data_IF_503826341438
#
_entry.id   IF_503826341438
#
_cell.length_a   1.000
_cell.length_b   1.000
_cell.length_c   1.000
_cell.angle_alpha   90.00
_cell.angle_beta   90.00
_cell.angle_gamma   90.00
#
_symmetry.space_group_name_H-M   'P 1'
#
loop_
_entity.id
_entity.type
_entity.pdbx_description
1 polymer ?
#
# COMPACT_ATOMS: atom_id res chain seq x y z
N UNK A 1 22.33 -18.54 17.48
CA UNK A 1 22.11 -18.87 16.01
C UNK A 1 20.56 -18.90 15.96
N UNK A 2 19.87 -19.42 16.68
CA UNK A 2 18.21 -19.04 16.70
C UNK A 2 17.86 -17.66 17.23
N UNK A 3 18.76 -16.74 18.07
CA UNK A 3 17.91 -15.90 18.51
C UNK A 3 18.50 -14.60 17.28
N UNK A 4 19.17 -15.13 16.39
CA UNK A 4 20.01 -14.00 15.87
C UNK A 4 19.25 -14.29 14.35
N UNK A 5 18.59 -15.19 14.31
CA UNK A 5 17.38 -15.29 13.07
C UNK A 5 16.21 -15.19 13.31
N UNK A 6 15.60 -15.10 14.50
CA UNK A 6 14.48 -14.77 14.92
C UNK A 6 14.88 -12.92 15.30
N UNK A 7 15.68 -12.24 15.71
CA UNK A 7 16.11 -11.20 15.04
C UNK A 7 15.76 -10.32 13.79
N UNK A 8 16.59 -11.37 12.56
CA UNK A 8 16.62 -11.21 11.52
C UNK A 8 15.00 -10.40 11.35
N UNK A 9 13.95 -11.75 11.50
CA UNK A 9 13.10 -11.78 11.46
C UNK A 9 12.12 -10.62 12.32
N UNK A 10 12.07 -10.36 13.54
CA UNK A 10 11.36 -9.52 14.62
C UNK A 10 11.99 -8.08 13.84
N UNK A 11 13.25 -7.98 13.27
CA UNK A 11 13.59 -6.43 13.04
C UNK A 11 12.52 -5.73 11.40
N UNK A 12 11.76 -6.83 11.30
CA UNK A 12 11.19 -6.04 10.20
C UNK A 12 9.55 -6.37 10.63
N UNK A 13 8.67 -5.28 10.65
CA UNK A 13 7.24 -5.67 11.67
C UNK A 13 6.37 -4.77 10.29
N UNK A 14 4.81 -5.18 10.41
CA UNK A 14 4.20 -4.55 9.87
C UNK A 14 3.35 -4.10 11.13
N UNK A 15 2.35 -2.73 10.99
CA UNK A 15 2.01 -2.01 12.23
C UNK A 15 0.95 -1.43 10.99
N UNK A 16 0.03 -0.56 11.88
CA UNK A 16 -0.91 0.65 11.49
C UNK A 16 0.33 1.88 11.39
N UNK A 17 -0.22 2.68 10.11
CA UNK A 17 0.51 3.74 10.33
C UNK A 17 -0.69 4.77 11.48
N UNK A 18 0.70 5.50 12.26
CA UNK A 18 0.34 6.68 12.76
C UNK A 18 0.77 7.86 12.51
N UNK A 19 -0.10 8.72 13.30
CA UNK A 19 -0.05 10.57 12.14
C UNK A 19 1.78 10.67 12.29
N UNK A 20 2.61 10.20 13.62
CA UNK A 20 4.06 10.97 13.85
C UNK A 20 4.99 10.17 12.75
N UNK A 21 4.20 9.06 11.82
CA UNK A 21 4.69 8.30 10.10
C UNK A 21 4.97 9.32 9.44
N UNK A 22 3.99 10.64 9.31
CA UNK A 22 3.60 11.10 8.14
C UNK A 22 5.13 11.45 7.52
N UNK A 23 6.02 12.11 8.30
CA UNK A 23 7.42 12.64 7.62
C UNK A 23 7.80 11.34 7.22
N UNK A 24 8.13 10.22 7.23
CA UNK A 24 8.72 9.30 7.00
C UNK A 24 8.09 8.59 5.75
N UNK A 25 7.14 8.35 5.81
CA UNK A 25 5.63 7.80 4.48
C UNK A 25 6.02 8.74 3.80
N UNK A 26 5.93 10.46 3.58
CA UNK A 26 5.50 10.71 2.70
C UNK A 26 7.26 10.93 1.90
N UNK A 27 8.20 10.96 2.51
CA UNK A 27 9.88 10.98 1.89
C UNK A 27 9.97 9.64 1.54
N UNK A 28 9.35 8.37 1.89
CA UNK A 28 8.98 6.93 1.25
C UNK A 28 8.37 7.14 -0.19
N UNK A 29 7.17 7.87 -0.32
CA UNK A 29 6.90 7.67 -1.05
C UNK A 29 7.01 8.26 -2.69
N UNK A 30 7.76 9.39 -2.14
CA UNK A 30 9.04 10.22 -3.44
C UNK A 30 9.83 9.25 -3.60
N UNK A 31 10.41 8.65 -2.77
CA UNK A 31 11.25 7.60 -3.06
C UNK A 31 11.00 6.47 -4.03
N UNK A 32 9.30 6.18 -3.70
CA UNK A 32 9.02 5.17 -4.87
C UNK A 32 8.23 5.73 -6.35
N UNK A 33 8.28 6.99 -6.13
CA UNK A 33 7.61 7.47 -7.35
C UNK A 33 5.81 7.60 -7.37
N UNK A 34 5.32 7.30 -6.21
CA UNK A 34 3.86 7.35 -5.69
C UNK A 34 3.21 8.33 -5.90
N UNK A 35 4.19 9.56 -6.11
CA UNK A 35 3.29 10.65 -6.04
C UNK A 35 3.00 11.28 -7.28
N UNK A 36 2.00 11.46 -7.40
CA UNK A 36 1.31 12.24 -9.15
C UNK A 36 1.13 13.44 -8.44
N UNK A 37 1.44 14.74 -9.66
CA UNK A 37 1.37 15.99 -9.96
C UNK A 37 0.06 16.70 -9.85
N UNK A 38 -1.16 15.51 -9.62
CA UNK A 38 -2.55 16.15 -9.44
C UNK A 38 -3.28 15.48 -7.65
N UNK A 39 -1.84 15.05 -7.09
CA UNK A 39 -2.32 14.52 -5.80
C UNK A 39 -2.06 15.11 -5.11
N UNK A 40 -2.52 15.66 -3.94
CA UNK A 40 -1.44 16.08 -2.73
C UNK A 40 -1.09 14.87 -1.82
N UNK A 41 -0.29 14.29 -1.41
CA UNK A 41 -0.06 13.29 -0.77
C UNK A 41 -0.41 13.55 1.10
N UNK A 42 -0.23 14.98 1.37
CA UNK A 42 -0.44 14.84 2.53
C UNK A 42 -1.95 15.04 2.84
N UNK A 43 -2.71 16.18 1.75
CA UNK A 43 -4.07 15.42 2.06
C UNK A 43 -4.92 14.12 1.55
N UNK A 44 -4.47 13.69 1.68
CA UNK A 44 -4.33 12.19 1.20
C UNK A 44 -4.45 11.23 2.31
N UNK A 45 -3.24 11.78 3.14
CA UNK A 45 -2.89 11.28 4.74
C UNK A 45 -4.18 11.50 5.65
N UNK A 46 -3.94 13.08 5.34
CA UNK A 46 -5.29 13.53 6.04
C UNK A 46 -7.04 13.10 6.15
N UNK A 47 -7.35 12.86 5.06
CA UNK A 47 -8.24 11.88 4.33
C UNK A 47 -8.43 10.94 4.78
N UNK A 48 -7.22 10.12 4.42
CA UNK A 48 -7.73 8.57 4.89
C UNK A 48 -8.21 8.17 6.76
N UNK A 49 -7.58 9.75 7.53
CA UNK A 49 -7.85 9.66 8.92
C UNK A 49 -9.50 9.81 9.08
N UNK A 50 -9.39 8.74 9.97
CA UNK A 50 -11.14 8.43 10.44
C UNK A 50 -12.30 7.28 9.10
N UNK A 51 -11.12 6.89 7.97
CA UNK A 51 -11.41 5.91 6.99
C UNK A 51 -10.80 4.69 6.74
N UNK A 52 -11.18 3.73 7.94
CA UNK A 52 -10.64 2.34 7.43
C UNK A 52 -8.80 2.28 8.32
N UNK A 53 -8.70 3.26 9.28
CA UNK A 53 -7.21 3.22 9.75
C UNK A 53 -6.62 1.83 9.67
N UNK A 54 -7.24 0.75 10.07
CA UNK A 54 -6.53 -0.30 10.27
C UNK A 54 -6.49 -0.95 9.11
N UNK A 55 -6.73 -0.40 7.79
CA UNK A 55 -6.22 -0.72 6.78
C UNK A 55 -4.68 -0.26 6.10
N UNK A 56 -4.40 1.07 6.64
CA UNK A 56 -3.25 1.93 6.53
C UNK A 56 -2.06 1.27 6.93
N UNK A 57 -1.24 0.50 6.71
CA UNK A 57 -0.20 -0.37 7.14
C UNK A 57 1.27 0.78 6.77
N UNK A 58 1.97 0.00 7.61
CA UNK A 58 3.43 0.37 7.08
C UNK A 58 4.63 -0.90 7.88
N UNK A 59 5.21 -1.00 6.71
CA UNK A 59 6.41 -1.74 7.30
C UNK A 59 7.24 -1.17 7.71
N UNK A 60 8.25 -1.46 9.01
CA UNK A 60 9.16 -1.02 10.17
C UNK A 60 10.37 -2.07 9.71
N UNK A 61 11.44 -1.50 9.43
CA UNK A 61 12.95 -2.27 9.61
C UNK A 61 13.48 -1.28 10.50
N UNK A 62 14.10 -1.78 11.61
CA UNK A 62 15.09 -1.35 12.74
C UNK A 62 14.78 0.47 12.85
N UNK A 63 13.54 0.34 13.30
CA UNK A 63 12.39 1.26 13.66
C UNK A 63 12.76 2.74 12.12
N UNK A 64 12.71 2.35 11.00
CA UNK A 64 12.75 2.85 9.95
C UNK A 64 11.70 2.51 9.14
N UNK A 65 10.64 3.14 8.59
CA UNK A 65 9.56 2.90 7.27
C UNK A 65 10.49 2.58 6.21
N UNK A 66 10.15 1.53 5.62
CA UNK A 66 10.71 0.61 4.58
C UNK A 66 9.43 0.28 3.49
N UNK A 67 8.28 0.31 3.81
CA UNK A 67 7.39 0.17 3.02
C UNK A 67 5.95 0.72 3.57
N UNK A 68 4.84 0.85 2.66
CA UNK A 68 3.52 1.30 2.75
C UNK A 68 2.38 0.27 1.74
N UNK A 69 1.13 0.31 2.19
CA UNK A 69 0.43 -0.15 2.06
C UNK A 69 -0.95 0.22 2.39
N UNK A 70 -1.66 1.48 1.52
CA UNK A 70 -3.06 1.77 1.83
C UNK A 70 -4.46 1.30 1.24
N UNK A 71 -4.99 0.29 2.12
CA UNK A 71 -5.79 -0.69 2.22
C UNK A 71 -7.52 0.63 2.13
N UNK A 72 -8.27 -0.06 1.61
CA UNK A 72 -10.19 0.73 1.96
C UNK A 72 -11.20 -0.30 1.90
N UNK A 73 -12.08 -0.09 2.18
CA UNK A 73 -13.25 -0.94 2.17
C UNK A 73 -14.67 -0.17 1.96
N UNK A 74 -15.51 -0.19 1.03
CA UNK A 74 -16.56 -0.01 1.11
C UNK A 74 -17.96 -0.19 1.08
N UNK A 75 -17.57 -1.40 1.71
CA UNK A 75 -18.92 -2.17 2.49
C UNK A 75 -19.33 -3.44 0.98
N UNK A 76 -18.64 -2.77 -0.07
CA UNK A 76 -18.78 -4.05 -1.20
C UNK A 76 -17.92 -4.25 -2.38
N UNK A 77 -16.47 -3.79 -2.46
CA UNK A 77 -15.00 -4.09 -2.67
C UNK A 77 -14.04 -3.56 -1.73
N UNK A 78 -13.11 -4.04 -1.84
CA UNK A 78 -11.93 -3.61 -1.80
C UNK A 78 -11.37 -2.67 -2.44
N UNK A 79 -10.04 -1.66 -1.75
CA UNK A 79 -8.96 -1.23 -2.74
C UNK A 79 -7.75 -0.83 -2.04
N UNK A 80 -6.75 -0.78 -3.44
CA UNK A 80 -5.34 -0.72 -2.46
C UNK A 80 -4.81 0.12 -3.18
N UNK A 81 -4.24 1.42 -2.72
CA UNK A 81 -3.72 2.42 -2.65
C UNK A 81 -2.22 2.37 -2.13
N UNK A 82 -1.12 3.38 -3.25
CA UNK A 82 0.07 3.71 -2.29
C UNK A 82 0.92 2.31 -1.44
N UNK A 83 0.84 1.27 -2.04
CA UNK A 83 2.06 -0.02 -1.96
C UNK A 83 2.97 0.17 -2.64
N UNK A 84 4.37 0.57 -1.85
CA UNK A 84 5.62 0.77 -2.55
C UNK A 84 6.62 0.01 -1.09
N UNK A 85 8.12 -0.12 -1.23
CA UNK A 85 9.09 -0.83 -0.77
C UNK A 85 9.85 0.20 -1.10
N UNK A 86 10.49 0.97 -0.39
CA UNK A 86 12.11 1.53 -0.50
C UNK A 86 12.91 0.76 -1.24
N UNK A 87 13.45 1.74 -2.60
CA UNK A 87 14.21 0.89 -3.58
C UNK A 87 15.36 0.04 -2.72
N UNK A 88 15.90 0.28 -2.19
CA UNK A 88 16.82 -0.56 -1.71
C UNK A 88 16.80 -1.53 -0.63
N UNK A 89 15.37 -1.79 -0.41
CA UNK A 89 14.92 -3.09 -0.08
C UNK A 89 14.32 -3.72 -0.76
N UNK A 90 14.26 -3.68 -2.12
CA UNK A 90 13.40 -4.46 -2.98
C UNK A 90 13.92 -6.13 -3.18
N UNK A 91 13.31 -7.07 -4.26
CA UNK A 91 13.98 -8.04 -4.64
C UNK A 91 13.59 -9.14 -2.99
N UNK A 92 12.99 -8.69 -2.45
CA UNK A 92 13.31 -9.47 -1.07
C UNK A 92 11.85 -10.04 -0.03
N UNK A 93 10.92 -9.53 -1.75
CA UNK A 93 9.21 -10.22 -0.97
C UNK A 93 7.94 -9.18 -0.33
N UNK A 94 9.02 -7.73 0.17
CA UNK A 94 8.29 -7.28 0.93
C UNK A 94 6.97 -6.60 0.76
N UNK A 95 6.85 -6.36 -0.58
CA UNK A 95 5.58 -6.06 -1.13
C UNK A 95 4.58 -7.04 -1.65
N UNK A 96 4.77 -7.67 -1.31
CA UNK A 96 3.80 -9.15 -1.30
C UNK A 96 3.35 -9.93 0.29
N UNK A 97 4.80 -9.30 0.94
CA UNK A 97 4.27 -9.42 2.71
C UNK A 97 2.79 -8.09 2.71
N UNK A 98 2.90 -7.26 2.40
CA UNK A 98 2.40 -6.18 2.75
C UNK A 98 1.13 -6.12 2.22
N UNK A 99 1.30 -6.44 0.76
CA UNK A 99 -0.14 -7.17 0.02
C UNK A 99 -0.96 -7.99 0.89
N UNK A 100 -0.36 -9.28 1.82
CA UNK A 100 -0.97 -10.23 2.29
C UNK A 100 -1.34 -9.46 3.17
N UNK A 101 -0.63 -9.18 3.97
CA UNK A 101 -1.33 -7.90 5.41
C UNK A 101 -2.56 -7.26 5.25
N UNK A 102 -2.81 -6.92 4.02
CA UNK A 102 -3.81 -5.75 3.88
C UNK A 102 -4.92 -6.63 3.48
N UNK A 103 -4.92 -7.61 2.69
CA UNK A 103 -5.74 -8.56 2.11
C UNK A 103 -6.38 -9.40 3.15
N UNK A 104 -5.55 -9.96 4.13
CA UNK A 104 -6.06 -10.74 5.29
C UNK A 104 -6.88 -9.92 6.39
N UNK A 105 -6.84 -8.15 6.47
CA UNK A 105 -7.33 -7.61 7.40
C UNK A 105 -8.63 -7.32 6.32
N UNK A 106 -8.70 -6.94 5.13
CA UNK A 106 -9.78 -7.00 4.26
C UNK A 106 -10.60 -7.85 4.29
N UNK A 107 -10.18 -9.03 4.33
CA UNK A 107 -10.78 -10.32 4.31
C UNK A 107 -11.36 -10.95 5.45
N UNK A 108 -10.61 -10.53 6.49
CA UNK A 108 -11.24 -10.48 7.97
C UNK A 108 -12.60 -9.66 8.20
N UNK A 109 -12.81 -8.28 7.38
CA UNK A 109 -13.98 -7.50 7.50
C UNK A 109 -15.20 -7.80 6.61
N UNK A 110 -14.48 -8.92 5.69
CA UNK A 110 -16.04 -10.06 5.20
C UNK A 110 -15.94 -9.10 3.34
N UNK A 111 -14.63 -8.29 3.41
CA UNK A 111 -14.43 -8.13 1.83
C UNK A 111 -14.21 -9.24 0.83
N UNK A 112 -15.21 -9.56 0.26
CA UNK A 112 -15.02 -10.38 -1.21
C UNK A 112 -13.92 -10.21 -2.41
N UNK A 113 -13.56 -9.11 -2.58
CA UNK A 113 -12.71 -8.72 -3.98
C UNK A 113 -12.29 -7.35 -3.74
N UNK A 114 -10.86 -7.90 -4.67
CA UNK A 114 -10.00 -6.16 -4.07
C UNK A 114 -10.05 -5.60 -5.54
N UNK A 115 -10.04 -4.35 -5.92
CA UNK A 115 -10.02 -3.97 -7.13
C UNK A 115 -8.78 -2.81 -6.91
N UNK A 116 -7.79 -2.53 -7.71
CA UNK A 116 -7.03 -1.59 -7.75
C UNK A 116 -6.93 -1.07 -9.53
N UNK A 117 -6.15 0.07 -9.67
CA UNK A 117 -5.69 0.47 -10.56
C UNK A 117 -4.26 0.60 -10.79
N UNK A 118 -3.83 0.29 -11.96
CA UNK A 118 -2.52 0.57 -12.28
C UNK A 118 -2.28 1.20 -13.54
N UNK A 119 -1.37 1.94 -13.82
CA UNK A 119 -1.21 3.19 -15.11
C UNK A 119 -0.69 1.78 -15.69
N UNK A 120 -1.26 2.09 -17.12
CA UNK A 120 -1.00 1.10 -18.26
C UNK A 120 -0.34 1.23 -19.05
N UNK A 121 0.70 1.54 -18.86
CA UNK A 121 2.63 1.56 -19.18
C UNK A 121 3.42 0.95 -17.70
N UNK A 122 2.95 0.73 -16.82
CA UNK A 122 3.57 0.42 -15.91
C UNK A 122 3.39 -1.04 -15.67
N UNK A 123 4.39 -1.72 -16.49
CA UNK A 123 4.01 -3.11 -17.00
C UNK A 123 5.16 -3.77 -15.70
N UNK A 124 6.28 -3.41 -14.98
CA UNK A 124 6.61 -4.09 -13.83
C UNK A 124 5.76 -4.51 -12.56
N UNK A 125 4.86 -3.13 -12.67
CA UNK A 125 4.12 -3.45 -11.19
C UNK A 125 2.83 -4.51 -11.89
N UNK A 126 2.06 -4.58 -13.06
CA UNK A 126 1.14 -5.48 -13.93
C UNK A 126 1.73 -6.57 -13.25
N UNK A 127 2.94 -7.10 -13.86
CA UNK A 127 3.74 -8.47 -13.37
C UNK A 127 3.52 -8.74 -11.93
N UNK A 128 3.74 -7.63 -11.30
CA UNK A 128 3.37 -8.04 -9.29
C UNK A 128 2.57 -8.86 -9.40
N UNK A 129 1.31 -8.21 -9.64
CA UNK A 129 -0.23 -7.83 -9.36
C UNK A 129 -0.49 -9.73 -9.81
N UNK A 130 0.03 -9.77 -11.09
CA UNK A 130 -0.45 -10.87 -12.14
C UNK A 130 0.17 -12.16 -10.99
N UNK A 131 1.39 -12.23 -10.55
CA UNK A 131 2.06 -12.99 -9.74
C UNK A 131 1.23 -13.41 -8.24
N UNK A 132 0.52 -12.49 -8.26
CA UNK A 132 -0.15 -12.10 -6.77
C UNK A 132 -1.42 -12.69 -6.93
N UNK A 133 -2.09 -13.30 -8.23
CA UNK A 133 -3.35 -13.39 -8.22
C UNK A 133 -4.55 -12.38 -8.82
N UNK A 134 -4.02 -11.64 -9.06
CA UNK A 134 -4.82 -10.45 -9.49
C UNK A 134 -4.86 -10.68 -11.17
N UNK A 135 -5.74 -10.45 -11.45
CA UNK A 135 -6.22 -10.27 -13.07
C UNK A 135 -6.71 -9.10 -13.78
N UNK A 136 -6.09 -9.05 -14.95
CA UNK A 136 -6.61 -8.15 -15.30
C UNK A 136 -8.31 -8.33 -15.75
N UNK A 137 -9.24 -7.05 -15.52
CA UNK A 137 -10.44 -7.04 -15.58
C UNK A 137 -10.52 -6.25 -17.33
N UNK A 138 -10.54 -7.46 -18.22
CA UNK A 138 -10.83 -6.64 -20.25
C UNK A 138 -12.21 -6.31 -20.07
N UNK A 139 -13.51 -6.81 -19.34
CA UNK A 139 -14.77 -6.15 -19.36
C UNK A 139 -14.91 -5.35 -19.09
N UNK A 140 -14.23 -4.17 -18.16
CA UNK A 140 -15.20 -2.98 -17.42
C UNK A 140 -13.94 -1.73 -18.26
N UNK A 141 -14.24 -0.59 -17.66
CA UNK A 141 -14.08 0.81 -18.00
C UNK A 141 -13.54 1.26 -16.35
N UNK A 142 -12.79 2.18 -16.09
CA UNK A 142 -12.64 3.23 -15.22
C UNK A 142 -12.71 3.97 -15.61
N UNK A 143 -13.66 4.97 -15.20
CA UNK A 143 -14.55 6.33 -15.30
C UNK A 143 -13.83 7.52 -13.99
N UNK A 144 -13.30 8.26 -14.23
CA UNK A 144 -12.91 9.37 -13.52
C UNK A 144 -13.60 10.78 -13.31
N UNK A 145 -14.10 11.51 -12.22
CA UNK A 145 -14.09 12.54 -11.91
C UNK A 145 -14.06 12.91 -10.85
N UNK A 146 -12.85 14.20 -11.15
CA UNK A 146 -12.25 15.10 -10.11
C UNK A 146 -13.40 15.80 -9.67
N UNK A 147 -13.57 15.74 -8.00
CA UNK A 147 -14.59 16.84 -7.34
C UNK A 147 -13.57 17.73 -6.42
N UNK A 148 -12.69 17.69 -6.08
CA UNK A 148 -12.10 18.55 -5.42
C UNK A 148 -10.64 19.12 -6.30
N UNK A 149 -9.69 19.86 -6.22
CA UNK A 149 -8.31 20.07 -6.98
C UNK A 149 -7.75 20.15 -5.77
N UNK A 150 -6.46 19.76 -6.10
CA UNK A 150 -5.65 19.35 -4.90
C UNK A 150 -4.52 20.06 -5.19
N UNK A 151 -4.14 21.33 -5.23
CA UNK A 151 -3.74 22.52 -5.60
C UNK A 151 -2.67 22.96 -4.16
#
# INVERSE_FOLDING_TARGET
MILRVVNELSMKTIRMYQEEDQNEVLALWHECNLIHSKNDPQKDLRRKKGFGEELFLVLVNEDKIIGTVMGGYDGHRGIINYLGVHPNFRGNGLARMLLQAVENKLRDLGCPQVNLSVWSDNTEVLKFYEKTDYKKANDIVLLRKRLIEDE
#
